data_IF_703561763422
#
_entry.id   IF_703561763422
#
_cell.length_a   1.000
_cell.length_b   1.000
_cell.length_c   1.000
_cell.angle_alpha   90.00
_cell.angle_beta   90.00
_cell.angle_gamma   90.00
#
_symmetry.space_group_name_H-M   'P 1'
#
loop_
_entity.id
_entity.type
_entity.pdbx_description
1 polymer ?
#
# COMPACT_ATOMS: atom_id res chain seq x y z
N UNK A 1 6.61 13.05 8.30
CA UNK A 1 4.89 13.75 7.84
C UNK A 1 5.04 13.89 6.38
N UNK A 2 6.07 15.29 6.43
CA UNK A 2 5.81 15.82 5.04
C UNK A 2 6.14 15.28 3.99
N UNK A 3 6.97 13.87 4.29
CA UNK A 3 8.09 13.56 2.83
C UNK A 3 6.30 12.57 2.87
N UNK A 4 5.76 11.70 4.01
CA UNK A 4 4.67 10.52 3.21
C UNK A 4 3.49 11.27 2.82
N UNK A 5 3.47 12.37 3.46
CA UNK A 5 2.43 13.15 2.60
C UNK A 5 2.68 13.48 1.40
N UNK A 6 3.26 14.07 1.06
CA UNK A 6 4.02 14.40 -0.44
C UNK A 6 4.14 13.02 -1.20
N UNK A 7 4.58 12.15 -0.76
CA UNK A 7 4.58 10.74 -1.46
C UNK A 7 2.76 10.09 -1.77
N UNK A 8 2.01 10.20 -0.54
CA UNK A 8 0.98 9.46 -0.68
C UNK A 8 0.03 10.39 -1.99
N UNK A 9 0.32 11.27 -2.11
CA UNK A 9 -0.20 12.33 -2.92
C UNK A 9 0.16 12.01 -4.29
N UNK A 10 1.55 12.21 -4.28
CA UNK A 10 1.92 11.60 -5.83
C UNK A 10 1.31 10.25 -6.11
N UNK A 11 1.64 8.86 -5.41
CA UNK A 11 1.46 7.62 -5.10
C UNK A 11 -0.34 7.43 -5.60
N UNK A 12 -1.26 8.06 -4.55
CA UNK A 12 -2.48 8.52 -5.15
C UNK A 12 -2.75 9.08 -6.55
N UNK A 13 -2.55 9.84 -7.24
CA UNK A 13 -2.59 10.44 -8.24
C UNK A 13 -2.07 9.39 -9.26
N UNK A 14 -0.81 8.83 -9.09
CA UNK A 14 -0.74 7.78 -9.73
C UNK A 14 -1.46 6.25 -9.91
N UNK A 15 -2.35 6.21 -8.50
CA UNK A 15 -3.31 4.84 -8.75
C UNK A 15 -4.71 5.59 -8.92
N UNK A 16 -4.58 6.54 -9.10
CA UNK A 16 -6.24 7.43 -9.63
C UNK A 16 -5.97 6.79 -11.26
N UNK A 17 -4.78 7.66 -12.19
CA UNK A 17 -4.10 7.72 -13.30
C UNK A 17 -4.33 6.77 -14.14
N UNK A 18 -3.53 5.81 -13.36
CA UNK A 18 -3.18 4.00 -13.71
C UNK A 18 -4.71 3.62 -13.60
N UNK A 19 -5.32 3.59 -12.80
CA UNK A 19 -6.47 3.18 -12.45
C UNK A 19 -6.75 1.45 -11.72
N UNK A 20 -5.29 1.45 -12.26
CA UNK A 20 -4.97 -0.26 -11.68
C UNK A 20 -4.64 -0.74 -10.22
N UNK A 21 -4.22 -0.48 -9.47
CA UNK A 21 -4.10 -0.21 -8.05
C UNK A 21 -4.87 -0.30 -7.23
N UNK A 22 -5.92 1.30 -7.67
CA UNK A 22 -6.72 1.71 -6.54
C UNK A 22 -8.39 0.94 -7.11
N UNK A 23 -8.32 0.51 -8.40
CA UNK A 23 -9.66 -0.23 -9.29
C UNK A 23 -9.11 -1.66 -8.51
N UNK A 24 -8.10 -2.32 -8.34
CA UNK A 24 -7.78 -3.65 -7.65
C UNK A 24 -8.29 -3.30 -5.85
N UNK A 25 -7.98 -2.36 -5.24
CA UNK A 25 -8.75 -2.56 -4.01
C UNK A 25 -10.38 -2.62 -3.92
N UNK A 26 -10.71 -1.57 -5.08
CA UNK A 26 -12.23 -1.82 -4.82
C UNK A 26 -13.32 -2.37 -5.12
N UNK A 27 -12.35 -3.14 -6.56
CA UNK A 27 -12.93 -4.83 -6.87
C UNK A 27 -12.49 -5.62 -5.85
N UNK A 28 -12.34 -5.90 -4.94
CA UNK A 28 -12.13 -6.82 -3.87
C UNK A 28 -13.28 -6.92 -3.09
N UNK A 29 -14.53 -5.94 -3.54
CA UNK A 29 -15.80 -5.80 -2.65
C UNK A 29 -16.76 -6.80 -3.26
N UNK A 30 -16.39 -6.64 -4.60
CA UNK A 30 -17.02 -8.22 -5.68
C UNK A 30 -16.99 -9.24 -5.39
N UNK A 31 -15.90 -9.59 -4.30
CA UNK A 31 -15.82 -11.05 -3.96
C UNK A 31 -15.83 -10.96 -2.20
N UNK A 32 -16.49 -10.04 -1.69
CA UNK A 32 -17.09 -10.21 -0.90
C UNK A 32 -15.84 -9.02 1.09
N UNK A 33 -14.55 -8.72 0.00
CA UNK A 33 -13.54 -8.20 0.52
C UNK A 33 -13.67 -6.88 0.99
N UNK A 34 -13.84 -6.08 2.39
CA UNK A 34 -13.95 -4.79 2.17
C UNK A 34 -12.63 -4.11 1.89
N UNK A 35 -12.56 -3.03 0.65
CA UNK A 35 -11.46 -2.77 0.11
C UNK A 35 -10.51 -1.94 0.85
N UNK A 36 -10.84 -1.53 2.49
CA UNK A 36 -9.83 -1.33 3.46
C UNK A 36 -8.77 -2.92 3.85
N UNK A 37 -9.54 -4.07 4.12
CA UNK A 37 -8.93 -5.37 4.35
C UNK A 37 -8.28 -5.39 3.19
N UNK A 38 -8.29 -5.30 1.89
CA UNK A 38 -7.51 -5.39 1.04
C UNK A 38 -6.51 -4.74 1.10
N UNK A 39 -6.24 -3.25 1.26
CA UNK A 39 -5.42 -2.64 1.27
C UNK A 39 -4.55 -3.08 2.21
N UNK A 40 -4.62 -3.98 3.35
CA UNK A 40 -3.92 -4.10 4.44
C UNK A 40 -3.50 -5.69 4.03
N UNK A 41 -4.26 -6.61 3.68
CA UNK A 41 -3.21 -7.37 2.75
C UNK A 41 -1.92 -7.27 2.14
N UNK A 42 -2.28 -6.32 0.67
CA UNK A 42 -0.99 -5.37 0.02
C UNK A 42 -0.10 -5.27 0.80
N UNK A 43 -0.31 -4.50 1.97
CA UNK A 43 0.58 -4.24 2.95
C UNK A 43 1.40 -5.07 3.61
N UNK A 44 0.73 -6.52 3.71
CA UNK A 44 1.07 -7.65 4.44
C UNK A 44 2.21 -8.11 3.24
N UNK A 45 1.80 -7.82 1.97
CA UNK A 45 2.98 -8.47 1.08
C UNK A 45 4.85 -7.95 1.30
N UNK A 46 4.42 -6.65 1.75
CA UNK A 46 5.58 -5.42 1.39
C UNK A 46 6.40 -5.92 2.92
N UNK A 47 5.18 -5.93 3.88
CA UNK A 47 5.94 -6.30 5.00
C UNK A 47 6.45 -7.90 5.05
N UNK A 48 6.08 -9.07 4.46
CA UNK A 48 7.10 -9.92 3.94
C UNK A 48 8.37 -9.75 3.22
N UNK A 49 8.37 -8.95 2.26
CA UNK A 49 9.38 -8.21 1.44
C UNK A 49 10.77 -7.69 2.83
N UNK A 50 10.50 -6.92 4.05
CA UNK A 50 11.21 -6.47 4.59
C UNK A 50 11.57 -7.52 5.82
N UNK A 51 10.48 -8.70 5.88
CA UNK A 51 11.05 -9.99 6.25
C UNK A 51 12.35 -10.50 5.96
N UNK A 52 11.93 -10.51 4.99
CA UNK A 52 13.18 -11.15 3.96
C UNK A 52 14.41 -10.19 3.60
N UNK A 53 14.35 -9.28 3.41
CA UNK A 53 15.76 -8.33 3.72
C UNK A 53 16.40 -8.71 5.11
N UNK A 54 15.23 -8.25 6.36
CA UNK A 54 15.78 -8.58 7.91
C UNK A 54 17.11 -9.57 7.75
N UNK A 55 16.08 -10.75 7.13
CA UNK A 55 16.73 -12.22 7.11
C UNK A 55 18.54 -12.05 6.88
N UNK A 56 18.36 -10.81 5.93
CA UNK A 56 19.95 -11.32 4.89
C UNK A 56 19.79 -11.35 3.70
N UNK A 57 18.42 -11.30 2.99
CA UNK A 57 18.34 -11.15 1.59
C UNK A 57 19.08 -10.14 0.82
N UNK A 58 18.80 -10.44 -0.64
CA UNK A 58 19.82 -9.31 -1.39
C UNK A 58 18.84 -7.59 -1.86
N UNK A 59 18.12 -7.94 -1.15
CA UNK A 59 17.04 -6.46 -0.95
C UNK A 59 18.07 -5.52 -0.77
N UNK A 60 18.24 -4.74 -1.55
CA UNK A 60 18.40 -3.39 -1.86
C UNK A 60 17.97 -2.68 -0.62
N UNK A 61 19.05 -1.05 -0.42
CA UNK A 61 18.11 -0.52 0.85
C UNK A 61 17.15 0.23 -0.04
N UNK A 62 17.05 0.76 -1.41
CA UNK A 62 16.24 1.41 -2.08
C UNK A 62 14.82 0.50 -1.78
N UNK A 63 14.93 -1.08 -1.81
CA UNK A 63 13.85 -1.59 -1.86
C UNK A 63 13.43 -1.52 -0.54
N UNK A 64 13.93 -1.75 0.67
CA UNK A 64 13.34 -1.91 2.00
C UNK A 64 12.81 0.05 2.36
N UNK A 65 13.12 0.87 1.33
CA UNK A 65 12.63 2.26 1.76
C UNK A 65 11.52 2.21 1.21
N UNK A 66 11.28 1.98 -0.45
CA UNK A 66 10.08 1.62 -1.37
C UNK A 66 8.97 0.47 -0.75
N UNK A 67 8.97 -0.42 0.33
CA UNK A 67 8.36 -1.21 0.86
C UNK A 67 7.97 -0.46 2.50
N UNK A 68 8.72 0.05 3.05
CA UNK A 68 8.13 1.17 4.27
C UNK A 68 7.07 2.09 3.89
N UNK A 69 7.22 2.55 2.53
CA UNK A 69 6.79 3.69 1.87
C UNK A 69 5.46 3.37 1.84
N UNK A 70 5.12 2.27 0.93
CA UNK A 70 4.20 1.58 0.36
C UNK A 70 3.04 1.01 1.69
N UNK A 71 3.90 0.46 2.78
CA UNK A 71 3.07 0.00 4.01
C UNK A 71 2.39 1.27 4.08
N UNK A 72 3.11 2.80 4.61
CA UNK A 72 2.32 3.64 4.85
C UNK A 72 1.18 4.10 4.03
N UNK A 73 1.54 4.40 2.79
CA UNK A 73 0.62 4.96 2.03
C UNK A 73 -0.94 3.75 2.17
N UNK A 74 -0.64 2.69 2.23
CA UNK A 74 -1.34 1.76 2.33
C UNK A 74 -2.44 1.68 3.41
N UNK A 75 -1.89 2.09 4.70
CA UNK A 75 -2.24 2.17 5.45
C UNK A 75 -3.12 3.60 5.95
N UNK A 76 -2.84 4.57 5.08
CA UNK A 76 -3.69 5.81 4.89
C UNK A 76 -4.98 5.76 3.79
N UNK A 77 -4.48 4.63 2.49
CA UNK A 77 -5.73 4.45 2.31
C UNK A 77 -6.89 3.42 2.93
N UNK A 78 -6.08 2.58 3.35
CA UNK A 78 -7.11 1.61 4.20
C UNK A 78 -7.84 2.63 5.20
N UNK A 79 -7.38 3.96 5.45
CA UNK A 79 -8.12 4.51 7.00
C UNK A 79 -9.16 5.30 6.21
N UNK A 80 -8.80 5.76 4.96
CA UNK A 80 -9.75 6.42 4.14
C UNK A 80 -11.37 5.45 3.63
N UNK A 81 -10.68 4.57 3.45
CA UNK A 81 -11.54 3.35 2.68
C UNK A 81 -12.49 2.86 4.14
N UNK A 82 -11.89 2.51 5.36
CA UNK A 82 -12.81 2.06 6.40
C UNK A 82 -13.86 3.34 6.60
N UNK A 83 -13.37 4.84 6.83
CA UNK A 83 -14.09 6.01 6.82
C UNK A 83 -15.65 5.91 6.23
N UNK A 84 -15.56 5.64 5.11
CA UNK A 84 -16.42 5.36 4.11
C UNK A 84 -17.15 4.04 4.13
N UNK A 85 -16.68 3.03 4.77
CA UNK A 85 -17.76 2.08 4.45
C UNK A 85 -19.06 2.17 5.60
#
# INVERSE_FOLDING_TARGET
LREIKTLHDSKGADYESDGVEYSNLTAAEDWGIPAWKYAMLRANEKMNRLKAYAKGSTLQHEGARDSLIDIAVLSLIAVVLKERA
#
